data_IF_464803197399
#
_entry.id   IF_464803197399
#
_cell.length_a   1.000
_cell.length_b   1.000
_cell.length_c   1.000
_cell.angle_alpha   90.00
_cell.angle_beta   90.00
_cell.angle_gamma   90.00
#
_symmetry.space_group_name_H-M   'P 1'
#
loop_
_entity.id
_entity.type
_entity.pdbx_description
1 polymer ?
#
# COMPACT_ATOMS: atom_id res chain seq x y z
N UNK A 1 -15.01 21.78 -66.43
CA UNK A 1 -15.49 22.13 -68.06
C UNK A 1 -14.53 22.14 -69.23
N UNK A 2 -15.74 21.29 -70.13
CA UNK A 2 -15.55 21.07 -71.54
C UNK A 2 -14.82 19.36 -71.33
N UNK A 3 -15.79 18.78 -71.83
CA UNK A 3 -16.97 18.35 -73.28
C UNK A 3 -16.38 17.35 -74.12
N UNK A 4 -16.98 15.81 -74.38
CA UNK A 4 -17.57 14.86 -75.43
C UNK A 4 -17.26 15.17 -76.36
N UNK A 5 -16.91 14.03 -76.83
CA UNK A 5 -17.77 13.32 -78.00
C UNK A 5 -17.32 11.81 -78.25
N UNK A 6 -18.51 11.17 -78.55
CA UNK A 6 -18.61 9.70 -79.30
C UNK A 6 -19.21 10.06 -80.47
N UNK A 7 -19.62 8.88 -81.38
CA UNK A 7 -19.79 7.91 -81.78
C UNK A 7 -19.08 7.06 -82.93
N UNK A 8 -19.19 6.00 -83.42
CA UNK A 8 -20.03 4.93 -84.29
C UNK A 8 -19.63 3.89 -84.42
N UNK A 9 -20.40 2.82 -84.72
CA UNK A 9 -20.43 1.15 -85.59
C UNK A 9 -20.92 1.49 -86.88
N UNK A 10 -19.72 0.05 -87.58
CA UNK A 10 -20.86 -0.54 -88.27
C UNK A 10 -19.79 -1.72 -89.58
N UNK A 11 -19.55 -3.18 -89.48
CA UNK A 11 -20.51 -3.21 -89.87
C UNK A 11 -20.39 -3.64 -91.49
N UNK A 12 -19.58 -5.06 -92.01
CA UNK A 12 -20.06 -5.60 -93.36
C UNK A 12 -19.59 -7.03 -93.70
N UNK A 13 -20.82 -7.80 -94.18
CA UNK A 13 -20.12 -9.36 -94.08
C UNK A 13 -20.04 -9.11 -95.89
N UNK A 14 -19.32 -10.38 -96.85
CA UNK A 14 -20.14 -11.38 -97.65
C UNK A 14 -18.95 -12.07 -97.85
N UNK A 15 -19.77 -13.51 -98.38
CA UNK A 15 -19.03 -14.80 -98.98
C UNK A 15 -18.53 -14.70 -100.30
N UNK A 16 -18.51 -16.08 -101.01
CA UNK A 16 -17.50 -17.30 -100.96
C UNK A 16 -17.32 -17.27 -102.36
N UNK A 17 -16.85 -18.80 -103.02
CA UNK A 17 -17.55 -19.94 -102.96
C UNK A 17 -16.68 -21.22 -103.15
N UNK A 18 -17.50 -22.57 -102.98
CA UNK A 18 -17.10 -24.03 -103.80
C UNK A 18 -15.57 -24.64 -103.88
N UNK A 19 -15.58 -26.07 -103.47
CA UNK A 19 -14.30 -26.98 -103.26
C UNK A 19 -14.72 -27.25 -104.74
N UNK A 20 -13.16 -28.20 -104.98
CA UNK A 20 -13.12 -29.93 -104.53
C UNK A 20 -12.15 -30.75 -103.81
N UNK A 21 -12.37 -31.57 -103.50
CA UNK A 21 -11.82 -32.66 -103.33
C UNK A 21 -10.28 -33.19 -103.74
N UNK A 22 -9.05 -33.11 -102.92
CA UNK A 22 -8.08 -34.49 -103.65
C UNK A 22 -7.29 -34.67 -102.13
N UNK A 23 -7.00 -36.21 -102.46
CA UNK A 23 -6.34 -36.72 -101.03
C UNK A 23 -4.98 -36.66 -100.73
N UNK A 24 -4.57 -37.13 -99.87
CA UNK A 24 -3.45 -37.35 -99.31
C UNK A 24 -1.91 -36.78 -98.30
N UNK A 25 -1.88 -36.57 -97.26
CA UNK A 25 -0.99 -37.40 -96.70
C UNK A 25 -0.79 -37.21 -94.74
N UNK A 26 -0.81 -38.10 -93.71
CA UNK A 26 -0.78 -38.02 -92.68
C UNK A 26 0.23 -37.32 -92.06
N UNK A 27 0.32 -36.01 -91.75
CA UNK A 27 1.32 -35.53 -90.46
C UNK A 27 1.59 -36.39 -89.26
N UNK A 28 2.71 -36.26 -89.43
CA UNK A 28 3.01 -37.78 -87.49
C UNK A 28 2.79 -36.92 -86.63
N UNK A 29 1.63 -37.10 -86.20
CA UNK A 29 1.60 -36.64 -84.52
C UNK A 29 2.09 -37.24 -83.51
N UNK A 30 3.57 -37.28 -83.79
CA UNK A 30 4.79 -37.38 -82.86
C UNK A 30 5.20 -36.12 -81.86
N UNK A 31 5.79 -35.08 -82.29
CA UNK A 31 6.26 -34.05 -81.37
C UNK A 31 5.17 -32.86 -80.92
N UNK A 32 3.82 -33.31 -81.05
CA UNK A 32 2.78 -32.33 -80.36
C UNK A 32 2.44 -32.97 -79.05
N UNK A 33 2.07 -34.18 -78.87
CA UNK A 33 2.18 -34.55 -77.51
C UNK A 33 3.17 -34.51 -76.65
N UNK A 34 4.54 -34.49 -76.93
CA UNK A 34 5.79 -34.25 -76.34
C UNK A 34 5.93 -32.85 -75.59
N UNK A 35 5.45 -31.90 -76.93
CA UNK A 35 5.93 -30.66 -75.83
C UNK A 35 4.24 -30.29 -74.82
N UNK A 36 3.46 -30.78 -75.47
CA UNK A 36 2.08 -30.36 -74.38
C UNK A 36 2.55 -31.03 -73.25
N UNK A 37 2.92 -32.70 -72.97
CA UNK A 37 3.36 -33.38 -72.04
C UNK A 37 4.50 -32.84 -71.30
N UNK A 38 5.77 -31.77 -71.96
CA UNK A 38 6.45 -31.40 -70.97
C UNK A 38 6.32 -29.70 -70.49
N UNK A 39 5.24 -29.11 -71.13
CA UNK A 39 4.89 -27.78 -70.85
C UNK A 39 3.85 -28.20 -69.42
N UNK A 40 3.07 -29.11 -69.54
CA UNK A 40 2.03 -29.51 -68.37
C UNK A 40 2.96 -29.95 -67.44
N UNK A 41 3.97 -30.69 -67.49
CA UNK A 41 4.80 -31.49 -65.96
C UNK A 41 5.40 -29.77 -65.89
N UNK A 42 6.00 -29.39 -66.70
CA UNK A 42 6.62 -27.41 -66.24
C UNK A 42 6.03 -26.83 -65.23
N UNK A 43 4.30 -26.57 -65.74
CA UNK A 43 3.31 -25.95 -65.23
C UNK A 43 3.08 -26.40 -63.94
N UNK A 44 2.94 -27.78 -63.63
CA UNK A 44 3.02 -28.77 -62.70
C UNK A 44 4.22 -28.66 -61.64
N UNK A 45 5.08 -28.53 -61.62
CA UNK A 45 6.40 -28.56 -61.36
C UNK A 45 6.19 -27.14 -60.54
N UNK A 46 5.81 -26.15 -61.38
CA UNK A 46 6.07 -24.58 -60.96
C UNK A 46 4.65 -24.35 -60.18
N UNK A 47 3.55 -24.85 -60.64
CA UNK A 47 2.39 -25.08 -59.10
C UNK A 47 2.57 -25.72 -57.88
N UNK A 48 3.27 -26.48 -57.98
CA UNK A 48 3.82 -27.55 -56.80
C UNK A 48 4.93 -26.60 -56.44
N UNK A 49 5.97 -26.48 -57.14
CA UNK A 49 6.72 -25.25 -56.49
C UNK A 49 6.16 -23.76 -55.77
N UNK A 50 5.44 -23.20 -55.88
CA UNK A 50 4.61 -22.08 -55.71
C UNK A 50 3.68 -22.59 -54.45
N UNK A 51 2.98 -23.88 -54.53
CA UNK A 51 2.21 -24.73 -53.41
C UNK A 51 3.16 -24.77 -52.09
N UNK A 52 4.51 -24.87 -52.58
CA UNK A 52 5.69 -25.29 -51.03
C UNK A 52 6.42 -23.57 -50.97
N UNK A 53 5.92 -22.79 -51.74
CA UNK A 53 6.33 -21.36 -50.87
C UNK A 53 5.75 -21.22 -49.86
N UNK A 54 4.96 -21.66 -49.00
CA UNK A 54 4.94 -21.68 -47.57
C UNK A 54 6.37 -21.43 -47.23
N UNK A 55 7.05 -20.32 -46.54
CA UNK A 55 8.23 -20.35 -46.13
C UNK A 55 8.15 -21.72 -44.79
N UNK A 56 9.30 -22.46 -45.38
CA UNK A 56 9.48 -23.15 -43.72
C UNK A 56 10.22 -21.32 -43.14
N UNK A 57 8.50 -21.05 -42.40
CA UNK A 57 8.61 -20.65 -40.89
C UNK A 57 9.05 -21.82 -40.02
N UNK A 58 10.13 -21.90 -39.85
CA UNK A 58 10.98 -22.16 -38.66
C UNK A 58 9.96 -22.09 -37.63
N UNK A 59 9.09 -22.98 -37.43
CA UNK A 59 8.39 -22.85 -36.46
C UNK A 59 9.77 -22.75 -35.40
N UNK A 60 10.00 -21.54 -34.83
CA UNK A 60 10.55 -21.38 -33.62
C UNK A 60 9.25 -22.28 -32.76
N UNK A 61 10.21 -22.97 -32.29
CA UNK A 61 8.89 -23.67 -30.68
C UNK A 61 8.78 -21.88 -30.55
N UNK A 62 6.97 -21.43 -30.34
CA UNK A 62 6.77 -20.61 -29.53
C UNK A 62 7.33 -20.50 -28.23
N UNK A 63 8.11 -19.61 -27.58
CA UNK A 63 8.54 -19.61 -26.60
C UNK A 63 7.79 -19.99 -25.11
N UNK A 64 7.96 -21.69 -25.14
CA UNK A 64 7.18 -22.22 -24.41
C UNK A 64 6.89 -21.75 -22.75
N UNK A 65 6.48 -20.69 -22.87
CA UNK A 65 6.39 -20.48 -21.19
C UNK A 65 6.88 -20.82 -19.95
N UNK A 66 7.95 -20.55 -19.67
CA UNK A 66 8.14 -21.37 -18.48
C UNK A 66 7.20 -22.01 -17.66
N UNK A 67 6.99 -23.13 -17.15
CA UNK A 67 5.63 -23.43 -16.36
C UNK A 67 5.72 -22.73 -15.64
N UNK A 68 4.66 -21.55 -14.95
CA UNK A 68 5.05 -20.85 -13.82
C UNK A 68 4.69 -21.87 -12.46
N UNK A 69 5.38 -21.51 -11.59
CA UNK A 69 5.28 -22.43 -10.38
C UNK A 69 4.80 -20.89 -9.30
N UNK A 70 3.36 -21.08 -8.86
CA UNK A 70 3.42 -20.34 -8.08
C UNK A 70 4.54 -20.15 -6.71
N UNK A 71 5.01 -18.91 -6.70
CA UNK A 71 6.03 -18.70 -5.33
C UNK A 71 5.37 -19.12 -4.06
N UNK A 72 6.03 -19.74 -3.19
CA UNK A 72 5.60 -19.68 -1.78
C UNK A 72 4.82 -18.79 -0.87
N UNK A 73 5.55 -17.82 -0.68
CA UNK A 73 4.95 -16.55 -0.29
C UNK A 73 3.43 -15.77 -1.14
N UNK A 74 3.42 -16.09 -2.00
CA UNK A 74 2.09 -16.07 -2.76
C UNK A 74 1.41 -16.86 -3.03
N UNK A 75 1.36 -18.22 -2.73
CA UNK A 75 0.84 -19.21 -2.55
C UNK A 75 -0.07 -18.70 -0.97
N UNK A 76 0.87 -19.11 -0.20
CA UNK A 76 0.35 -18.07 1.34
C UNK A 76 -0.47 -17.01 1.18
N UNK A 77 -0.24 -16.37 0.16
CA UNK A 77 -1.52 -14.73 0.14
C UNK A 77 -2.44 -15.67 -0.21
N UNK A 78 -2.51 -16.80 -1.47
CA UNK A 78 -3.72 -17.39 -1.82
C UNK A 78 -4.38 -17.60 -1.44
N UNK A 79 -3.91 -18.38 -0.35
CA UNK A 79 -4.72 -19.36 0.76
C UNK A 79 -5.68 -18.51 1.72
N UNK A 80 -4.59 -16.83 1.85
CA UNK A 80 -5.81 -16.11 2.78
C UNK A 80 -6.57 -15.36 1.96
N UNK A 81 -7.17 -15.44 0.67
CA UNK A 81 -8.07 -15.24 0.10
C UNK A 81 -9.24 -15.30 0.19
N UNK A 82 -9.31 -16.72 0.50
CA UNK A 82 -10.92 -17.17 0.23
C UNK A 82 -11.04 -17.58 -0.94
N UNK A 83 -10.27 -18.03 -2.00
CA UNK A 83 -10.44 -18.24 -3.53
C UNK A 83 -11.22 -19.29 -3.78
N UNK A 84 -12.47 -19.11 -4.95
CA UNK A 84 -12.56 -19.79 -5.61
C UNK A 84 -11.79 -20.94 -6.41
N UNK A 85 -11.84 -22.63 -6.92
CA UNK A 85 -11.31 -22.87 -7.76
C UNK A 85 -11.30 -21.64 -9.08
N UNK A 86 -11.83 -21.24 -10.31
CA UNK A 86 -12.18 -20.35 -10.63
C UNK A 86 -11.46 -19.14 -10.49
N UNK A 87 -11.53 -18.70 -9.17
CA UNK A 87 -10.61 -17.47 -8.80
C UNK A 87 -8.93 -17.97 -8.79
N UNK A 88 -8.45 -18.67 -8.42
CA UNK A 88 -7.56 -19.42 -8.00
C UNK A 88 -7.03 -19.62 -9.42
N UNK A 89 -7.43 -20.04 -10.62
CA UNK A 89 -7.28 -20.25 -11.87
C UNK A 89 -6.92 -19.20 -12.64
N UNK A 90 -8.13 -18.31 -12.02
CA UNK A 90 -7.39 -16.87 -12.70
C UNK A 90 -6.12 -16.08 -12.31
N UNK A 91 -5.93 -16.37 -10.99
CA UNK A 91 -4.77 -15.69 -9.97
C UNK A 91 -3.42 -16.69 -10.63
N UNK A 92 -3.37 -18.14 -10.82
CA UNK A 92 -2.23 -18.15 -11.32
C UNK A 92 -2.18 -17.89 -12.67
N UNK A 93 -3.27 -18.44 -13.40
CA UNK A 93 -2.65 -17.96 -15.09
C UNK A 93 -2.59 -16.13 -14.83
N UNK A 94 -2.78 -15.25 -14.18
CA UNK A 94 -2.05 -14.14 -14.15
C UNK A 94 -0.64 -13.64 -13.31
N UNK A 95 0.41 -14.93 -13.07
CA UNK A 95 1.53 -15.31 -12.74
C UNK A 95 1.84 -14.31 -11.91
N UNK A 96 1.40 -14.31 -10.35
CA UNK A 96 1.68 -13.34 -9.16
C UNK A 96 2.87 -12.91 -8.90
N UNK A 97 3.68 -12.40 -8.61
CA UNK A 97 4.91 -11.75 -8.21
C UNK A 97 4.82 -10.71 -7.14
N UNK A 98 5.66 -11.01 -5.83
CA UNK A 98 6.14 -10.22 -4.99
C UNK A 98 7.14 -9.44 -5.13
N UNK A 99 7.12 -8.27 -5.82
CA UNK A 99 9.00 -7.40 -6.36
C UNK A 99 9.07 -6.51 -4.92
N UNK A 100 10.20 -6.61 -4.74
CA UNK A 100 10.94 -5.19 -3.80
C UNK A 100 10.82 -4.38 -4.62
N UNK A 101 11.28 -2.93 -3.97
CA UNK A 101 11.17 -1.40 -3.99
C UNK A 101 11.44 -0.93 -5.95
N UNK A 102 12.50 -1.49 -5.66
CA UNK A 102 13.43 -1.30 -7.90
C UNK A 102 12.83 -1.79 -9.11
N UNK A 103 12.45 -3.52 -8.35
CA UNK A 103 11.96 -4.44 -9.53
C UNK A 103 9.88 -3.70 -10.09
N UNK A 104 9.53 -3.44 -8.64
CA UNK A 104 8.39 -2.82 -8.53
C UNK A 104 7.64 -1.54 -9.48
N UNK A 105 8.67 -0.83 -8.81
CA UNK A 105 8.55 -0.04 -9.73
C UNK A 105 8.81 0.47 -11.71
N UNK A 106 10.06 -0.44 -11.53
CA UNK A 106 10.09 -1.01 -12.84
C UNK A 106 9.00 -1.23 -13.52
N UNK A 107 8.28 -2.25 -12.99
CA UNK A 107 7.08 -3.26 -13.56
C UNK A 107 6.10 -2.37 -13.25
N UNK A 108 5.05 -1.62 -12.41
CA UNK A 108 4.28 -0.74 -11.76
C UNK A 108 4.40 0.10 -12.20
N UNK A 109 5.95 1.13 -12.08
CA UNK A 109 5.90 2.73 -11.56
C UNK A 109 5.76 3.28 -13.20
N UNK A 110 5.90 2.63 -14.33
CA UNK A 110 5.45 3.53 -15.54
C UNK A 110 3.99 3.63 -16.26
N UNK A 111 3.41 2.80 -15.28
CA UNK A 111 1.44 2.59 -15.62
C UNK A 111 0.42 3.76 -15.80
N UNK A 112 0.67 3.51 -17.32
CA UNK A 112 -0.72 5.01 -17.46
C UNK A 112 -2.20 4.52 -16.54
N UNK A 113 -1.98 4.15 -15.50
CA UNK A 113 -2.89 4.06 -14.25
C UNK A 113 -3.18 4.81 -13.08
N UNK A 114 -1.91 5.41 -13.24
CA UNK A 114 -2.20 7.05 -12.46
C UNK A 114 -1.47 6.80 -10.60
N UNK A 115 -0.86 7.85 -10.88
CA UNK A 115 -0.28 8.03 -9.12
C UNK A 115 0.86 9.13 -9.10
N UNK A 116 0.79 10.37 -8.70
CA UNK A 116 1.85 11.45 -8.99
C UNK A 116 3.16 11.31 -7.88
N UNK A 117 3.40 10.08 -7.43
CA UNK A 117 4.38 9.22 -6.69
C UNK A 117 4.61 9.78 -5.23
N UNK A 118 3.07 10.39 -4.48
CA UNK A 118 2.39 10.56 -3.13
C UNK A 118 2.16 9.64 -2.38
N UNK A 119 1.55 9.71 -1.17
CA UNK A 119 0.63 8.53 -0.42
C UNK A 119 0.10 7.97 -1.31
N UNK A 120 -0.19 7.62 -2.65
CA UNK A 120 -1.43 7.45 -3.81
C UNK A 120 -0.36 6.13 -4.53
N UNK A 121 0.94 6.66 -4.67
CA UNK A 121 1.95 5.11 -4.67
C UNK A 121 0.80 3.77 -5.03
N UNK A 122 0.72 2.87 -5.95
CA UNK A 122 0.41 1.89 -6.02
C UNK A 122 1.31 0.73 -5.60
N UNK A 123 0.49 -0.08 -4.80
CA UNK A 123 1.60 -1.34 -3.85
C UNK A 123 1.08 -2.71 -4.78
N UNK A 124 0.17 -2.10 -5.61
CA UNK A 124 0.07 -3.84 -6.88
C UNK A 124 -0.42 -2.86 -7.88
N UNK A 125 -0.54 -3.59 -8.92
CA UNK A 125 -0.70 -3.29 -10.07
C UNK A 125 -0.80 -5.14 -11.33
N UNK A 126 -1.82 -4.72 -12.28
CA UNK A 126 -2.46 -5.71 -13.11
C UNK A 126 -1.96 -5.49 -14.73
N UNK A 127 -0.76 -6.13 -15.14
CA UNK A 127 -0.75 -5.52 -16.95
C UNK A 127 -2.10 -6.28 -17.28
N UNK A 128 -2.77 -5.74 -18.08
CA UNK A 128 -4.01 -6.31 -19.10
C UNK A 128 -3.78 -7.34 -19.85
N UNK A 129 -4.21 -8.51 -20.87
CA UNK A 129 -4.21 -9.30 -21.26
C UNK A 129 -3.58 -8.68 -22.84
N UNK A 130 -3.86 -7.68 -22.86
CA UNK A 130 -3.35 -7.06 -24.13
C UNK A 130 -2.08 -6.78 -24.17
N UNK A 131 -1.27 -6.23 -22.72
CA UNK A 131 -0.12 -5.83 -22.75
C UNK A 131 0.98 -6.98 -22.75
N UNK A 132 0.53 -8.10 -22.79
CA UNK A 132 0.98 -9.56 -22.86
C UNK A 132 1.33 -10.07 -23.76
N UNK A 133 2.35 -10.35 -24.67
CA UNK A 133 2.06 -11.15 -25.74
C UNK A 133 2.38 -12.69 -25.36
N UNK A 134 0.41 -12.97 -25.86
CA UNK A 134 0.52 -14.46 -25.57
C UNK A 134 -0.33 -14.99 -24.25
N UNK A 135 -0.94 -13.96 -23.20
CA UNK A 135 -1.20 -14.47 -22.41
C UNK A 135 -2.61 -13.74 -20.98
N UNK A 136 -3.00 -14.43 -19.97
CA UNK A 136 -3.87 -13.51 -19.39
C UNK A 136 -3.91 -12.72 -18.28
N UNK A 137 -2.77 -11.74 -18.87
CA UNK A 137 -2.22 -10.65 -17.86
C UNK A 137 -1.09 -11.01 -16.73
N UNK A 138 -0.55 -10.16 -16.81
CA UNK A 138 0.26 -10.10 -14.76
C UNK A 138 -0.27 -9.83 -13.88
N UNK A 139 0.31 -10.01 -12.81
CA UNK A 139 -0.43 -9.14 -11.25
C UNK A 139 1.44 -9.26 -10.53
N UNK A 140 2.11 -7.85 -10.30
CA UNK A 140 2.58 -7.45 -9.84
C UNK A 140 2.29 -7.01 -8.02
N UNK A 141 2.49 -7.46 -6.23
CA UNK A 141 1.95 -7.03 -5.58
C UNK A 141 3.44 -6.68 -5.12
N UNK A 142 3.66 -5.05 -3.76
CA UNK A 142 5.30 -5.28 -3.62
C UNK A 142 4.94 -6.03 -2.47
N UNK A 143 6.06 -5.83 -2.17
CA UNK A 143 6.62 -7.26 -1.28
C UNK A 143 7.31 -6.03 -0.21
N UNK A 144 6.26 -6.03 0.94
CA UNK A 144 6.38 -5.28 2.41
C UNK A 144 7.48 -6.18 3.04
N UNK A 145 9.14 -5.84 3.25
CA UNK A 145 9.96 -6.48 4.28
C UNK A 145 9.08 -6.97 5.60
N UNK A 146 8.43 -6.21 6.52
CA UNK A 146 8.12 -6.77 7.91
C UNK A 146 6.63 -7.62 7.83
N UNK A 147 6.82 -8.81 8.07
CA UNK A 147 5.86 -9.34 8.37
C UNK A 147 4.86 -8.65 9.28
N UNK A 148 4.87 -7.89 10.22
CA UNK A 148 3.70 -7.75 10.65
C UNK A 148 2.99 -6.79 9.46
N UNK A 149 3.17 -6.35 8.59
CA UNK A 149 2.45 -5.86 7.20
C UNK A 149 1.72 -6.63 5.99
N UNK A 150 2.16 -7.85 6.12
CA UNK A 150 1.79 -9.06 5.69
C UNK A 150 0.03 -9.56 5.06
N UNK A 151 -0.84 -8.62 6.08
CA UNK A 151 -2.46 -8.59 5.86
C UNK A 151 -2.64 -7.92 4.80
N UNK A 152 -1.63 -6.60 4.32
CA UNK A 152 -2.00 -5.55 3.15
C UNK A 152 -1.45 -6.62 2.00
N UNK A 153 -0.91 -7.20 1.50
CA UNK A 153 -0.57 -7.83 0.67
C UNK A 153 -1.39 -8.81 0.10
N UNK A 154 -2.48 -9.41 0.92
CA UNK A 154 -3.29 -10.03 0.77
C UNK A 154 -4.78 -9.14 -0.29
N UNK A 155 -4.96 -8.10 0.68
CA UNK A 155 -5.85 -7.27 -0.07
C UNK A 155 -5.62 -6.51 -1.13
N UNK A 156 -4.39 -6.16 -1.45
CA UNK A 156 -3.88 -5.88 -2.63
C UNK A 156 -3.88 -6.68 -3.66
N UNK A 157 -3.43 -8.43 -3.38
CA UNK A 157 -3.38 -8.86 -4.11
C UNK A 157 -4.99 -9.71 -4.75
N UNK A 158 -5.94 -9.37 -3.80
CA UNK A 158 -7.44 -9.51 -4.53
C UNK A 158 -7.81 -8.94 -5.00
N UNK A 159 -7.37 -7.49 -4.63
CA UNK A 159 -7.93 -5.88 -5.68
C UNK A 159 -6.97 -6.41 -7.20
N UNK A 160 -6.05 -6.99 -7.28
CA UNK A 160 -5.34 -7.03 -8.80
C UNK A 160 -5.84 -8.28 -8.91
N UNK A 161 -6.22 -9.55 -8.72
CA UNK A 161 -7.18 -10.40 -9.15
C UNK A 161 -8.49 -10.19 -9.58
N UNK A 162 -9.39 -9.13 -9.68
CA UNK A 162 -10.38 -8.69 -9.35
C UNK A 162 -10.61 -7.67 -10.92
N UNK A 163 -9.16 -7.16 -11.30
CA UNK A 163 -8.81 -6.38 -12.60
C UNK A 163 -8.45 -7.39 -13.84
N UNK A 164 -7.86 -8.78 -12.98
CA UNK A 164 -7.50 -9.94 -14.17
C UNK A 164 -9.17 -10.57 -14.55
N UNK A 165 -9.89 -10.79 -13.11
CA UNK A 165 -10.82 -11.44 -13.82
C UNK A 165 -12.28 -10.82 -14.27
N UNK A 166 -12.12 -9.45 -14.09
CA UNK A 166 -12.59 -8.04 -14.85
C UNK A 166 -12.31 -8.29 -16.69
N UNK A 167 -11.42 -8.19 -16.59
CA UNK A 167 -10.31 -8.59 -18.37
C UNK A 167 -10.71 -9.76 -18.87
N UNK A 168 -11.07 -10.70 -18.23
CA UNK A 168 -11.19 -12.29 -18.73
C UNK A 168 -12.16 -12.40 -18.92
N UNK A 169 -13.34 -11.55 -18.66
CA UNK A 169 -14.70 -11.50 -18.46
C UNK A 169 -15.25 -11.31 -20.23
N UNK A 170 -16.17 -11.84 -20.78
CA UNK A 170 -16.63 -11.29 -21.97
C UNK A 170 -17.47 -10.08 -22.19
N UNK A 171 -17.23 -8.86 -23.25
CA UNK A 171 -17.65 -8.03 -23.03
C UNK A 171 -19.58 -8.07 -22.92
N UNK A 172 -19.80 -8.74 -23.25
CA UNK A 172 -21.36 -8.74 -23.00
C UNK A 172 -21.76 -9.07 -21.59
N UNK A 173 -20.97 -9.68 -20.87
CA UNK A 173 -21.34 -9.98 -19.20
C UNK A 173 -20.83 -8.57 -18.62
N UNK A 174 -20.18 -7.46 -19.14
CA UNK A 174 -19.70 -6.71 -18.27
C UNK A 174 -20.63 -5.60 -17.90
N UNK A 175 -21.34 -5.33 -18.88
CA UNK A 175 -22.55 -4.20 -19.09
C UNK A 175 -23.37 -4.40 -18.15
N UNK A 176 -24.47 -5.49 -18.10
CA UNK A 176 -24.92 -5.74 -17.00
C UNK A 176 -24.06 -5.89 -15.22
N UNK A 177 -22.82 -5.87 -15.26
CA UNK A 177 -21.86 -5.72 -13.65
C UNK A 177 -21.64 -3.99 -13.90
N UNK A 178 -21.67 -3.41 -14.91
CA UNK A 178 -21.19 -1.98 -14.48
C UNK A 178 -21.76 -1.19 -13.81
N UNK A 179 -23.22 -1.86 -14.24
CA UNK A 179 -24.59 -1.21 -14.17
C UNK A 179 -24.45 -1.57 -12.55
N UNK A 180 -24.58 -2.31 -12.14
CA UNK A 180 -24.84 -3.00 -10.47
C UNK A 180 -23.57 -2.28 -9.44
N UNK A 181 -22.24 -2.26 -10.24
CA UNK A 181 -21.04 -1.71 -9.54
C UNK A 181 -21.06 -0.03 -9.64
N UNK A 182 -21.93 0.70 -10.45
CA UNK A 182 -22.02 2.14 -10.26
C UNK A 182 -23.03 2.66 -8.99
N UNK A 183 -24.57 1.82 -9.52
CA UNK A 183 -25.21 1.89 -8.18
C UNK A 183 -24.65 1.68 -6.93
N UNK A 184 -23.95 0.31 -6.64
CA UNK A 184 -23.43 0.41 -5.46
C UNK A 184 -22.43 1.27 -5.10
N UNK A 185 -20.86 1.84 -5.74
CA UNK A 185 -20.77 2.90 -5.61
C UNK A 185 -21.40 4.27 -5.42
N UNK A 186 -22.51 4.52 -5.57
CA UNK A 186 -23.13 5.90 -5.65
C UNK A 186 -23.64 5.95 -4.12
N UNK A 187 -23.86 4.71 -3.42
CA UNK A 187 -23.85 4.80 -2.06
C UNK A 187 -23.19 4.73 -1.14
N UNK A 188 -21.52 4.69 -1.51
CA UNK A 188 -19.91 5.36 -0.93
C UNK A 188 -20.35 6.62 -0.42
N UNK A 189 -20.14 7.36 1.08
CA UNK A 189 -19.90 8.38 1.52
C UNK A 189 -19.25 9.29 0.66
N UNK A 190 -19.71 10.56 0.38
CA UNK A 190 -18.60 11.32 -0.51
C UNK A 190 -17.14 11.61 0.17
N UNK A 191 -17.29 11.54 1.90
CA UNK A 191 -16.27 12.05 2.83
C UNK A 191 -15.23 10.60 2.85
N UNK A 192 -15.84 9.49 2.52
CA UNK A 192 -15.30 8.07 2.43
C UNK A 192 -13.99 8.28 2.15
N UNK A 193 -12.65 8.37 2.60
CA UNK A 193 -11.20 7.66 2.14
C UNK A 193 -10.95 7.02 1.30
N UNK A 194 -12.09 6.02 0.95
CA UNK A 194 -12.06 5.05 -0.14
C UNK A 194 -12.38 5.85 -1.17
N UNK A 195 -12.85 7.03 -1.07
CA UNK A 195 -12.87 7.94 -2.47
C UNK A 195 -12.03 8.47 -3.32
N UNK A 196 -10.91 9.02 -2.40
CA UNK A 196 -9.96 9.58 -2.90
C UNK A 196 -9.15 8.18 -3.73
N UNK A 197 -8.76 7.02 -2.90
CA UNK A 197 -8.10 6.30 -3.65
C UNK A 197 -8.34 5.78 -4.37
N UNK A 198 -10.17 5.69 -4.60
CA UNK A 198 -10.40 5.09 -6.12
C UNK A 198 -10.47 6.39 -7.03
N UNK A 199 -10.52 7.16 -6.99
CA UNK A 199 -10.05 8.53 -8.00
C UNK A 199 -8.68 8.84 -8.30
N UNK A 200 -7.76 8.45 -7.29
CA UNK A 200 -6.25 8.40 -7.73
C UNK A 200 -5.96 7.16 -8.87
N UNK A 201 -6.72 6.04 -8.56
CA UNK A 201 -6.11 4.31 -9.13
C UNK A 201 -6.99 4.84 -10.51
N UNK A 202 -8.33 5.35 -10.79
CA UNK A 202 -9.33 5.37 -11.76
C UNK A 202 -8.55 6.44 -12.56
N UNK A 203 -7.33 7.74 -12.13
CA UNK A 203 -6.32 8.02 -13.21
C UNK A 203 -7.57 9.09 -14.39
N UNK A 204 -6.38 9.48 -14.94
CA UNK A 204 -7.57 10.18 -16.26
C UNK A 204 -8.71 9.76 -16.71
N UNK A 205 -8.17 8.08 -17.10
CA UNK A 205 -8.46 7.08 -18.39
C UNK A 205 -10.24 7.02 -17.67
N UNK A 206 -11.34 7.14 -18.10
CA UNK A 206 -12.84 7.03 -17.74
C UNK A 206 -12.88 5.70 -18.04
N UNK A 207 -12.25 4.98 -18.58
CA UNK A 207 -12.49 2.85 -19.15
C UNK A 207 -12.02 2.54 -18.39
N UNK A 208 -11.30 2.92 -17.23
CA UNK A 208 -10.41 2.05 -15.81
C UNK A 208 -11.62 2.44 -14.84
N UNK A 209 -12.60 2.95 -14.58
CA UNK A 209 -13.72 3.32 -13.65
C UNK A 209 -14.36 2.18 -13.52
N UNK A 210 -15.51 1.29 -14.00
CA UNK A 210 -15.81 0.00 -13.81
C UNK A 210 -14.70 -1.30 -13.29
N UNK A 211 -13.48 -1.27 -13.86
CA UNK A 211 -12.49 -2.54 -13.41
C UNK A 211 -12.07 -1.72 -12.13
N UNK A 212 -12.15 -0.44 -11.70
CA UNK A 212 -11.53 -0.16 -10.06
C UNK A 212 -12.99 -0.30 -9.45
N UNK A 213 -13.96 -0.04 -9.81
CA UNK A 213 -14.94 -0.43 -8.76
C UNK A 213 -15.27 -1.88 -8.58
N UNK A 214 -14.88 -2.50 -9.36
CA UNK A 214 -15.33 -4.29 -9.56
C UNK A 214 -14.22 -4.42 -8.29
N UNK A 215 -12.99 -4.26 -8.47
CA UNK A 215 -11.51 -4.37 -7.96
C UNK A 215 -12.41 -4.14 -6.12
N UNK A 216 -12.04 -2.84 -5.88
CA UNK A 216 -12.92 -1.77 -4.39
C UNK A 216 -13.53 -2.22 -4.02
N UNK A 217 -14.96 -3.02 -4.99
CA UNK A 217 -16.18 -3.35 -4.36
C UNK A 217 -16.14 -4.86 -4.18
N UNK A 218 -14.93 -5.83 -4.60
CA UNK A 218 -14.89 -7.13 -4.40
C UNK A 218 -14.19 -7.58 -3.43
N UNK A 219 -12.83 -6.28 -2.90
CA UNK A 219 -11.81 -6.35 -2.37
C UNK A 219 -11.84 -5.54 -0.69
N UNK A 220 -12.72 -3.87 -1.00
CA UNK A 220 -12.55 -3.38 0.33
C UNK A 220 -14.01 -3.42 0.92
N UNK A 221 -15.17 -3.04 -0.07
CA UNK A 221 -16.05 -2.75 0.71
C UNK A 221 -16.63 -3.73 0.19
N UNK A 222 -17.59 -4.67 1.44
CA UNK A 222 -17.68 -5.60 1.76
C UNK A 222 -19.58 -5.62 2.41
N UNK A 223 -19.64 -4.66 2.84
CA UNK A 223 -21.22 -4.35 3.09
C UNK A 223 -22.35 -3.70 2.11
N UNK A 224 -23.53 -4.37 2.93
CA UNK A 224 -24.69 -3.82 1.94
C UNK A 224 -24.46 -4.36 0.05
N UNK A 225 -24.09 -5.21 -0.12
CA UNK A 225 -24.13 -5.81 -1.22
C UNK A 225 -24.95 -6.71 -2.06
N UNK A 226 -25.39 -5.51 -3.16
CA UNK A 226 -27.04 -6.57 -4.10
C UNK A 226 -26.74 -8.38 -4.35
N UNK A 227 -27.51 -8.99 -4.17
CA UNK A 227 -27.13 -10.29 -4.12
C UNK A 227 -26.95 -10.77 -5.86
N UNK A 228 -27.16 -10.03 -6.68
CA UNK A 228 -26.71 -10.17 -7.91
C UNK A 228 -25.36 -9.83 -8.27
N UNK A 229 -25.08 -8.43 -7.69
CA UNK A 229 -23.75 -8.12 -7.54
C UNK A 229 -22.76 -9.34 -6.62
N UNK A 230 -22.95 -9.69 -5.71
CA UNK A 230 -22.16 -10.67 -4.90
C UNK A 230 -22.14 -11.93 -5.64
N UNK A 231 -22.83 -11.85 -6.35
CA UNK A 231 -23.12 -13.72 -7.62
C UNK A 231 -22.16 -13.15 -8.49
N UNK A 232 -21.51 -12.48 -8.95
CA UNK A 232 -20.33 -11.87 -9.67
C UNK A 232 -19.02 -12.62 -9.12
N UNK A 233 -19.04 -11.82 -7.35
CA UNK A 233 -17.83 -11.94 -6.48
C UNK A 233 -17.38 -13.18 -6.31
N UNK A 234 -18.79 -14.22 -6.05
CA UNK A 234 -18.84 -15.61 -5.85
C UNK A 234 -18.42 -16.55 -6.82
N UNK A 235 -17.94 -16.19 -7.97
CA UNK A 235 -16.88 -16.68 -8.90
C UNK A 235 -15.91 -16.98 -8.45
N UNK A 236 -15.33 -16.03 -7.93
CA UNK A 236 -13.61 -16.14 -7.36
C UNK A 236 -13.45 -16.06 -5.90
N UNK A 237 -14.34 -16.29 -5.09
CA UNK A 237 -13.85 -16.04 -3.94
C UNK A 237 -15.28 -17.24 -3.45
N UNK A 238 -14.45 -18.20 -2.74
CA UNK A 238 -15.54 -19.21 -1.85
C UNK A 238 -16.28 -18.92 -0.41
N UNK A 239 -14.49 -17.73 -0.26
CA UNK A 239 -14.72 -17.06 1.21
C UNK A 239 -14.60 -15.39 0.80
N UNK A 240 -15.49 -14.50 0.55
CA UNK A 240 -15.13 -13.41 0.09
C UNK A 240 -14.28 -12.69 1.57
N UNK A 241 -15.29 -12.91 2.68
CA UNK A 241 -15.05 -12.34 3.88
C UNK A 241 -13.49 -12.41 4.28
N UNK A 242 -12.47 -13.40 4.17
CA UNK A 242 -11.45 -13.59 4.15
C UNK A 242 -10.87 -11.86 3.44
N UNK A 243 -11.12 -11.45 2.96
CA UNK A 243 -10.03 -9.93 2.48
C UNK A 243 -10.40 -8.99 3.47
N UNK A 244 -11.72 -8.46 3.64
CA UNK A 244 -11.75 -7.50 4.37
C UNK A 244 -11.44 -7.93 5.93
N UNK A 245 -10.97 -9.35 6.18
CA UNK A 245 -10.82 -9.61 7.86
C UNK A 245 -9.37 -9.87 7.81
N UNK A 246 -8.77 -9.48 6.56
CA UNK A 246 -7.08 -9.41 6.31
C UNK A 246 -6.86 -8.01 6.89
N UNK A 247 -7.75 -6.94 5.97
CA UNK A 247 -7.62 -5.59 6.30
C UNK A 247 -7.86 -5.01 7.51
N UNK A 248 -8.61 -5.56 8.34
CA UNK A 248 -9.33 -5.08 9.78
C UNK A 248 -8.16 -5.63 10.66
N UNK A 249 -7.33 -6.67 10.28
CA UNK A 249 -5.95 -6.84 11.15
C UNK A 249 -4.94 -5.94 10.99
N UNK A 250 -4.68 -5.33 9.79
CA UNK A 250 -3.78 -4.63 9.53
C UNK A 250 -4.16 -3.49 10.03
N UNK A 251 -5.34 -3.14 9.86
CA UNK A 251 -5.88 -1.59 10.74
C UNK A 251 -5.71 -1.94 12.28
N UNK A 252 -6.17 -3.04 12.91
CA UNK A 252 -6.04 -3.44 14.44
C UNK A 252 -4.63 -3.04 14.78
N UNK A 253 -3.32 -3.48 13.78
CA UNK A 253 -2.64 -3.62 14.19
C UNK A 253 -2.00 -2.32 14.50
N UNK A 254 -1.47 -1.58 13.25
CA UNK A 254 -1.36 -0.14 13.17
C UNK A 254 -2.36 1.00 14.60
N UNK A 255 -3.26 0.41 14.78
CA UNK A 255 -4.14 1.10 15.77
C UNK A 255 -3.47 0.67 17.36
N UNK A 256 -3.40 -0.58 17.44
CA UNK A 256 -2.22 -1.07 18.70
C UNK A 256 -1.09 -0.25 18.55
N UNK A 257 -0.63 -0.52 17.82
CA UNK A 257 0.89 0.68 17.81
C UNK A 257 1.25 2.17 18.17
N UNK A 258 -0.59 2.61 17.27
CA UNK A 258 -0.54 4.12 17.94
C UNK A 258 -1.02 3.92 19.64
N UNK A 259 -1.34 3.43 19.83
CA UNK A 259 -2.34 3.31 21.06
C UNK A 259 -1.11 2.87 22.42
N UNK A 260 -0.72 2.15 22.21
CA UNK A 260 0.87 2.04 22.85
C UNK A 260 1.71 3.23 23.08
N UNK A 261 1.87 3.80 22.01
CA UNK A 261 2.59 5.16 21.61
C UNK A 261 1.99 6.14 22.42
N UNK A 262 1.02 6.31 22.47
CA UNK A 262 -0.08 7.03 23.13
C UNK A 262 0.23 6.80 24.48
N UNK A 263 -0.26 5.93 25.60
CA UNK A 263 0.15 5.38 26.63
C UNK A 263 1.23 5.79 27.16
N UNK A 264 2.47 5.32 26.62
CA UNK A 264 3.91 5.58 26.90
C UNK A 264 4.04 6.92 26.89
N UNK A 265 3.15 8.06 26.06
CA UNK A 265 3.59 9.56 26.06
C UNK A 265 3.02 10.21 26.94
N UNK A 266 1.11 10.00 27.38
CA UNK A 266 0.64 9.80 28.39
C UNK A 266 1.38 9.78 29.49
N UNK A 267 1.85 8.14 29.80
CA UNK A 267 2.51 7.85 31.17
C UNK A 267 4.00 9.03 31.41
N UNK A 268 4.96 9.29 30.31
CA UNK A 268 6.05 10.12 30.02
C UNK A 268 5.37 11.73 30.42
N UNK A 269 4.60 12.42 30.15
CA UNK A 269 3.59 13.46 30.19
C UNK A 269 3.75 13.61 32.05
N UNK A 270 2.98 12.54 32.57
CA UNK A 270 2.64 12.67 34.01
C UNK A 270 3.62 12.79 35.04
N UNK A 271 4.53 11.71 34.83
CA UNK A 271 5.98 11.74 35.21
C UNK A 271 6.84 12.88 35.24
N UNK A 272 6.74 13.35 34.05
CA UNK A 272 7.90 14.81 33.75
C UNK A 272 7.31 15.84 34.22
N UNK A 273 5.86 15.89 34.17
CA UNK A 273 4.76 16.76 35.50
C UNK A 273 5.12 16.86 37.10
N UNK A 274 5.22 15.38 37.59
CA UNK A 274 5.51 15.19 38.56
C UNK A 274 6.91 15.57 38.86
N UNK A 275 7.36 15.03 38.71
CA UNK A 275 9.22 15.49 38.50
C UNK A 275 9.46 16.92 38.49
N UNK A 276 8.74 17.24 37.61
CA UNK A 276 9.23 19.11 37.63
C UNK A 276 8.61 19.70 38.76
N UNK A 277 7.50 19.28 39.76
CA UNK A 277 6.61 19.72 40.60
C UNK A 277 7.57 19.52 42.18
N UNK A 278 7.76 18.24 41.93
CA UNK A 278 8.83 17.34 43.15
C UNK A 278 10.01 18.46 43.19
N UNK A 279 10.67 18.57 42.08
CA UNK A 279 11.79 19.37 41.72
C UNK A 279 11.82 21.15 42.11
N UNK A 280 10.95 22.08 42.15
CA UNK A 280 10.52 23.22 42.15
C UNK A 280 10.01 23.43 43.42
N UNK A 281 9.20 22.49 44.41
CA UNK A 281 8.91 21.67 46.07
C UNK A 281 10.16 21.83 46.53
N UNK A 282 11.39 21.43 46.01
CA UNK A 282 12.27 21.11 46.87
C UNK A 282 13.68 22.35 47.21
N UNK A 283 13.29 22.91 45.68
CA UNK A 283 14.09 23.95 45.11
C UNK A 283 13.50 25.08 47.17
N UNK A 284 12.10 25.36 46.43
CA UNK A 284 12.01 26.40 47.44
C UNK A 284 11.93 25.50 49.03
N UNK A 285 11.86 24.72 49.45
CA UNK A 285 11.76 24.39 50.73
C UNK A 285 13.34 24.22 51.22
N UNK A 286 14.49 24.48 50.19
CA UNK A 286 15.59 24.77 50.11
C UNK A 286 16.36 26.41 50.94
N UNK A 287 15.40 27.14 49.95
CA UNK A 287 15.61 28.37 49.89
C UNK A 287 14.52 28.68 51.65
N UNK A 288 13.82 28.59 51.51
CA UNK A 288 13.52 28.48 52.68
C UNK A 288 13.90 28.39 54.38
N UNK A 289 14.78 26.82 54.42
CA UNK A 289 15.88 26.72 54.80
C UNK A 289 16.93 27.61 55.33
N UNK A 290 17.35 28.07 54.21
CA UNK A 290 18.45 29.27 54.15
C UNK A 290 18.11 30.55 54.54
N UNK A 291 16.39 31.29 53.96
CA UNK A 291 16.67 32.33 54.54
C UNK A 291 15.52 31.99 56.46
N UNK A 292 15.73 30.77 56.74
CA UNK A 292 15.32 30.67 58.05
C UNK A 292 16.59 30.21 59.07
N UNK A 293 17.85 29.71 58.35
CA UNK A 293 19.31 30.61 58.88
C UNK A 293 19.82 31.93 58.80
N UNK A 294 19.29 32.15 57.98
CA UNK A 294 19.73 33.73 57.73
C UNK A 294 19.22 34.68 59.29
N UNK A 295 17.87 34.22 58.99
CA UNK A 295 17.01 34.65 60.34
C UNK A 295 17.95 34.01 61.90
N UNK A 296 17.70 33.36 61.74
CA UNK A 296 18.34 32.67 63.23
C UNK A 296 19.97 33.04 63.69
N UNK A 297 20.56 33.30 62.41
CA UNK A 297 21.59 34.38 62.63
C UNK A 297 21.75 35.42 63.30
N UNK A 298 21.09 36.27 62.49
CA UNK A 298 20.58 37.79 62.85
C UNK A 298 20.37 37.62 64.39
N UNK A 299 19.13 37.00 64.98
CA UNK A 299 18.53 36.71 66.32
C UNK A 299 19.51 36.10 67.26
N UNK A 300 20.76 35.39 66.98
CA UNK A 300 22.09 34.67 67.70
C UNK A 300 22.97 36.33 68.06
N UNK A 301 23.22 36.34 67.07
CA UNK A 301 23.54 37.87 66.99
C UNK A 301 23.16 38.85 67.77
N UNK A 302 21.85 39.36 68.03
CA UNK A 302 21.29 40.17 68.59
C UNK A 302 21.24 39.65 69.97
N UNK A 303 21.37 38.05 70.56
CA UNK A 303 20.89 37.85 71.66
C UNK A 303 22.31 37.76 72.41
N UNK A 304 23.82 37.97 71.39
CA UNK A 304 24.65 37.38 71.96
C UNK A 304 25.63 39.20 72.46
N UNK A 305 25.07 40.14 71.58
CA UNK A 305 24.89 41.14 72.35
C UNK A 305 24.46 41.87 73.55
N UNK A 306 23.83 41.17 73.80
CA UNK A 306 22.93 41.68 75.26
C UNK A 306 23.59 41.13 76.68
N UNK A 307 23.70 41.67 77.67
CA UNK A 307 23.71 41.27 78.87
C UNK A 307 23.29 40.34 79.17
N UNK A 308 23.93 39.00 80.16
CA UNK A 308 23.03 38.04 81.23
C UNK A 308 21.92 38.12 81.59
N UNK A 309 21.56 39.36 82.23
CA UNK A 309 20.51 39.92 83.04
C UNK A 309 19.49 40.84 81.98
N UNK A 310 19.74 41.04 80.81
CA UNK A 310 18.79 41.58 79.50
C UNK A 310 18.38 39.99 79.28
N UNK A 311 19.04 39.00 78.78
CA UNK A 311 18.80 37.63 77.68
C UNK A 311 17.92 37.19 78.49
N UNK A 312 17.37 37.29 80.36
CA UNK A 312 16.48 36.78 81.12
C UNK A 312 15.00 37.36 81.06
N UNK A 313 15.09 38.47 80.09
CA UNK A 313 13.55 39.32 79.92
C UNK A 313 12.86 38.98 78.53
N UNK A 314 13.67 38.24 77.67
CA UNK A 314 13.02 38.04 76.34
C UNK A 314 13.03 36.91 76.17
N UNK A 315 11.52 36.81 75.50
CA UNK A 315 11.25 35.47 75.32
C UNK A 315 10.37 35.53 74.18
N UNK A 316 9.72 34.42 73.22
CA UNK A 316 9.12 33.88 72.16
C UNK A 316 7.65 33.90 72.63
N UNK A 317 6.83 34.05 72.31
CA UNK A 317 5.57 33.91 72.44
C UNK A 317 4.65 32.31 71.69
N UNK A 318 5.22 31.42 72.03
CA UNK A 318 4.19 29.89 70.95
C UNK A 318 2.78 30.43 70.45
N UNK A 319 2.86 29.53 69.60
CA UNK A 319 1.56 29.71 68.90
C UNK A 319 0.31 29.05 69.92
N UNK A 320 0.26 28.32 71.02
CA UNK A 320 -0.25 27.89 71.64
C UNK A 320 -0.70 28.90 73.19
N UNK A 321 0.01 30.51 72.70
CA UNK A 321 0.54 31.20 73.95
C UNK A 321 1.00 31.00 74.57
N UNK A 322 1.86 29.79 74.97
CA UNK A 322 2.71 29.93 76.43
C UNK A 322 4.43 30.59 75.90
N UNK A 323 5.16 30.83 76.93
CA UNK A 323 6.07 31.78 75.97
C UNK A 323 7.84 30.95 76.35
N UNK A 324 8.43 30.96 75.37
CA UNK A 324 9.36 30.49 75.90
C UNK A 324 10.54 31.42 75.87
N UNK A 325 11.69 31.12 76.70
CA UNK A 325 12.97 31.88 76.70
C UNK A 325 14.09 32.10 75.57
N UNK A 326 14.10 33.21 74.93
CA UNK A 326 14.49 33.00 73.42
C UNK A 326 15.80 32.53 73.28
N UNK A 327 16.45 32.00 74.46
CA UNK A 327 18.01 31.18 74.27
C UNK A 327 17.37 29.42 74.03
N UNK A 328 16.32 29.34 74.69
CA UNK A 328 15.85 28.15 74.96
C UNK A 328 15.14 28.21 73.30
N UNK A 329 14.34 28.97 72.89
CA UNK A 329 14.00 29.24 71.82
C UNK A 329 14.78 28.66 70.52
N UNK A 330 16.07 29.31 70.27
CA UNK A 330 17.15 29.51 69.73
C UNK A 330 17.94 28.07 69.93
N UNK A 331 18.05 27.79 70.79
CA UNK A 331 18.81 26.38 70.94
C UNK A 331 17.83 25.17 69.71
N UNK A 332 16.24 25.25 70.39
CA UNK A 332 15.31 24.26 70.07
C UNK A 332 15.72 24.45 68.31
N UNK A 333 15.76 26.07 67.75
CA UNK A 333 15.84 26.58 66.29
C UNK A 333 16.65 25.15 65.73
N UNK A 334 18.33 25.74 66.25
CA UNK A 334 19.60 25.54 65.98
C UNK A 334 19.01 23.71 66.00
N UNK A 335 18.15 22.99 66.84
CA UNK A 335 18.60 21.59 66.65
C UNK A 335 17.45 21.12 65.63
N UNK A 336 16.73 22.16 65.06
CA UNK A 336 16.01 21.33 63.88
C UNK A 336 16.01 21.71 62.34
N UNK A 337 17.67 22.37 62.40
CA UNK A 337 18.76 22.31 60.64
C UNK A 337 19.13 21.16 60.44
N UNK A 338 19.73 20.24 61.79
CA UNK A 338 20.04 18.58 60.17
C UNK A 338 19.27 17.78 60.37
N UNK A 339 17.73 18.27 60.87
CA UNK A 339 16.74 16.74 60.78
C UNK A 339 16.10 17.88 59.46
N UNK A 340 16.19 18.72 59.12
CA UNK A 340 15.32 19.52 57.87
C UNK A 340 16.03 19.20 56.76
N UNK A 341 17.56 19.42 57.10
CA UNK A 341 18.79 18.90 55.58
C UNK A 341 18.72 17.42 55.71
N UNK A 342 18.40 17.04 56.34
CA UNK A 342 18.32 15.41 55.87
C UNK A 342 16.89 14.85 55.64
N UNK A 343 15.74 15.46 55.70
CA UNK A 343 14.76 15.70 54.75
C UNK A 343 14.71 15.73 53.44
N UNK A 344 15.80 17.07 53.23
CA UNK A 344 16.07 17.68 52.31
C UNK A 344 16.66 16.99 51.46
N UNK A 345 17.93 16.48 51.47
CA UNK A 345 18.63 15.19 51.27
C UNK A 345 17.87 14.02 50.75
N UNK A 346 17.43 13.24 52.07
CA UNK A 346 16.31 12.39 51.29
C UNK A 346 15.45 12.43 50.07
N UNK A 347 14.95 13.75 50.21
CA UNK A 347 14.07 14.25 48.64
C UNK A 347 14.21 14.60 47.83
N UNK A 348 15.43 15.06 47.65
CA UNK A 348 16.54 15.30 46.80
C UNK A 348 17.03 13.59 45.46
N UNK A 349 17.11 12.67 46.72
CA UNK A 349 17.36 11.56 46.16
C UNK A 349 15.92 10.95 45.15
N UNK A 350 14.96 10.72 45.62
CA UNK A 350 13.25 10.72 45.43
C UNK A 350 12.91 11.29 44.16
N UNK A 351 13.56 12.90 44.06
CA UNK A 351 13.51 13.28 42.82
C UNK A 351 14.42 13.41 41.38
N UNK A 352 15.31 12.81 41.90
CA UNK A 352 16.75 12.50 40.86
C UNK A 352 15.66 10.79 40.30
N UNK A 353 15.73 9.90 41.32
CA UNK A 353 15.26 9.13 40.94
C UNK A 353 13.94 9.30 39.78
N UNK A 354 12.75 9.85 40.18
CA UNK A 354 11.63 10.34 39.44
C UNK A 354 12.17 10.90 38.24
N UNK A 355 13.08 11.98 38.43
CA UNK A 355 13.29 12.41 37.00
C UNK A 355 14.67 11.07 35.99
N UNK A 356 15.14 10.41 36.97
CA UNK A 356 15.63 9.26 35.67
C UNK A 356 14.62 8.37 35.44
N UNK A 357 13.10 8.08 36.18
CA UNK A 357 12.22 7.28 35.53
C UNK A 357 11.79 8.12 34.58
N UNK A 358 11.44 8.87 34.52
CA UNK A 358 10.82 9.94 32.79
C UNK A 358 11.82 10.07 32.21
N UNK A 359 12.77 10.15 32.26
CA UNK A 359 14.11 9.76 31.02
C UNK A 359 14.06 8.34 30.54
N UNK A 360 13.55 7.24 31.29
CA UNK A 360 13.08 5.78 30.81
C UNK A 360 12.30 5.77 29.73
N UNK A 361 11.28 6.20 30.21
CA UNK A 361 10.13 6.39 29.71
C UNK A 361 10.02 7.59 28.33
N UNK A 362 10.85 8.55 28.69
CA UNK A 362 11.40 8.96 27.19
C UNK A 362 11.66 8.35 26.39
N UNK A 363 13.03 7.76 26.94
CA UNK A 363 13.60 6.59 26.06
C UNK A 363 12.45 5.47 25.21
N UNK A 364 11.49 4.77 25.57
CA UNK A 364 11.09 3.96 25.31
C UNK A 364 9.94 4.55 24.72
N UNK A 365 9.47 5.76 24.67
CA UNK A 365 8.33 7.09 23.89
C UNK A 365 9.40 7.03 22.29
N UNK A 366 10.69 7.38 22.26
CA UNK A 366 11.65 7.69 21.23
C UNK A 366 11.72 6.23 20.56
N UNK A 367 11.74 4.97 20.93
CA UNK A 367 11.67 3.86 20.69
C UNK A 367 10.14 3.18 19.41
N UNK A 368 9.04 3.79 20.49
CA UNK A 368 7.70 3.33 19.66
C UNK A 368 7.67 3.76 18.61
N UNK A 369 8.08 5.58 18.78
CA UNK A 369 7.76 6.50 17.60
C UNK A 369 8.69 5.67 16.39
N UNK A 370 9.81 5.88 16.59
CA UNK A 370 10.96 5.46 15.67
C UNK A 370 10.58 4.07 14.61
N UNK A 371 10.06 3.05 15.54
CA UNK A 371 8.99 1.77 15.38
C UNK A 371 7.88 1.71 14.42
N UNK A 372 7.26 2.63 14.69
CA UNK A 372 5.70 3.46 14.10
C UNK A 372 6.17 3.95 12.57
N UNK A 373 7.38 4.86 12.40
CA UNK A 373 7.82 5.82 12.28
C UNK A 373 8.52 4.44 10.71
N UNK A 374 9.50 3.84 10.90
CA UNK A 374 10.08 2.99 10.23
C UNK A 374 9.54 1.59 9.55
N UNK A 375 8.31 1.56 10.75
CA UNK A 375 7.04 0.46 9.76
C UNK A 375 6.56 1.33 8.34
N UNK A 376 6.20 2.79 8.98
CA UNK A 376 5.48 3.44 8.31
C UNK A 376 6.07 3.59 6.34
N UNK A 377 7.47 3.62 6.72
CA UNK A 377 8.39 4.23 5.20
C UNK A 377 8.34 2.41 4.78
N UNK A 378 8.20 1.19 5.45
CA UNK A 378 8.36 -0.07 4.84
C UNK A 378 6.49 -0.12 4.00
N UNK A 379 6.11 1.18 4.24
CA UNK A 379 4.29 0.83 4.02
C UNK A 379 3.88 0.68 2.23
N UNK A 380 4.85 1.94 1.97
CA UNK A 380 4.81 2.09 0.45
C UNK A 380 6.30 1.56 -0.15
N UNK A 381 6.86 1.29 -1.47
CA UNK A 381 7.73 1.30 -2.34
C UNK A 381 8.65 2.49 -2.24
N UNK A 382 9.97 2.78 -1.99
CA UNK A 382 10.59 3.19 -1.66
C UNK A 382 10.86 4.45 -2.90
N UNK A 383 10.51 5.19 -3.54
CA UNK A 383 10.38 6.35 -4.21
C UNK A 383 11.94 7.27 -4.90
N UNK A 384 12.89 6.56 -3.87
CA UNK A 384 14.16 7.40 -3.99
C UNK A 384 15.32 7.19 -4.85
#
# INVERSE_FOLDING_TARGET
MKQCHTPRVTLFQNDPPWGPDTRRRPPSVAPAVTLVVLVTALLGVMTWALMLDRPLALVMPEPVLAPYTMPEEIAQIADRMGLSEEGRAIFVAARPQLLDDVDFLRVCGDSDHGGDGGESAPIGCYFGSSRVSGGDGEIAVYRVPDPRLANRAVAVAAHELLHAAYDNMPADARGPLDALLEARWSLVPPDDPIQTRFRNSVGPDTDNRSTEQFAYIGSEIFHDIDPELESYFARYFSDRSAVPAALAADDAMWEGLKAELAAASDTLMEQEVAAMAASSRLQNDRARLDNDRATYNMQVEEYNARTPEERTRWSVINPDGSSTGLGEHLAATLATFPVREAELAARQVEVDAATAAAASVREEVDRKYAEVNALGELYLPDMD
#
